data_IF_876562574462
#
_entry.id   IF_876562574462
#
_cell.length_a   1.000
_cell.length_b   1.000
_cell.length_c   1.000
_cell.angle_alpha   90.00
_cell.angle_beta   90.00
_cell.angle_gamma   90.00
#
_symmetry.space_group_name_H-M   'P 1'
#
loop_
_entity.id
_entity.type
_entity.pdbx_description
1 polymer ?
#
# COMPACT_ATOMS: atom_id res chain seq x y z
N UNK A 1 1.24 -41.91 -0.94
CA UNK A 1 -0.09 -41.43 -0.20
C UNK A 1 0.31 -39.21 -0.57
N UNK A 2 1.77 -38.74 -0.92
CA UNK A 2 1.08 -37.71 -1.09
C UNK A 2 0.73 -37.18 -2.43
N UNK A 3 1.39 -37.80 -3.40
CA UNK A 3 0.64 -37.39 -5.13
C UNK A 3 -0.37 -36.84 -5.04
N UNK A 4 -1.49 -37.27 -4.09
CA UNK A 4 -3.32 -36.87 -4.74
C UNK A 4 -3.07 -35.77 -3.89
N UNK A 5 -2.34 -35.15 -2.38
CA UNK A 5 -2.69 -33.53 -2.16
C UNK A 5 -1.62 -32.82 -2.80
N UNK A 6 -0.38 -33.35 -3.15
CA UNK A 6 0.68 -32.55 -4.34
C UNK A 6 0.26 -32.05 -5.63
N UNK A 7 -0.88 -33.10 -6.48
CA UNK A 7 -1.60 -32.57 -7.52
C UNK A 7 -2.42 -31.77 -7.62
N UNK A 8 -3.36 -31.71 -6.12
CA UNK A 8 -4.26 -30.77 -6.31
C UNK A 8 -3.83 -29.26 -5.77
N UNK A 9 -2.92 -29.59 -5.13
CA UNK A 9 -2.16 -27.67 -4.62
C UNK A 9 -1.48 -27.30 -5.95
N UNK A 10 -1.05 -27.95 -6.86
CA UNK A 10 -0.05 -27.48 -8.28
C UNK A 10 -1.22 -27.04 -9.08
N UNK A 11 -2.51 -28.28 -8.83
CA UNK A 11 -3.35 -27.72 -10.04
C UNK A 11 -3.94 -26.06 -9.71
N UNK A 12 -4.74 -26.08 -8.28
CA UNK A 12 -5.39 -25.06 -7.59
C UNK A 12 -4.15 -23.79 -7.89
N UNK A 13 -2.95 -24.25 -7.24
CA UNK A 13 -1.84 -23.20 -7.44
C UNK A 13 -2.02 -21.96 -8.75
N UNK A 14 -1.08 -23.67 -9.72
CA UNK A 14 -1.35 -22.84 -11.23
C UNK A 14 -2.76 -22.68 -11.66
N UNK A 15 -3.78 -22.80 -11.09
CA UNK A 15 -5.07 -21.93 -11.99
C UNK A 15 -5.19 -20.77 -10.95
N UNK A 16 -4.71 -20.08 -10.12
CA UNK A 16 -4.88 -19.26 -9.30
C UNK A 16 -3.55 -18.23 -9.90
N UNK A 17 -2.61 -18.37 -10.82
CA UNK A 17 -1.72 -18.08 -11.13
C UNK A 17 -2.25 -17.59 -12.59
N UNK A 18 -2.91 -18.55 -13.43
CA UNK A 18 -4.02 -17.90 -14.37
C UNK A 18 -4.68 -16.81 -14.30
N UNK A 19 -5.50 -17.21 -13.33
CA UNK A 19 -6.80 -15.92 -12.88
C UNK A 19 -5.91 -14.93 -12.60
N UNK A 20 -5.21 -15.24 -12.03
CA UNK A 20 -4.42 -13.12 -11.89
C UNK A 20 -3.26 -13.01 -13.11
N UNK A 21 -3.10 -13.84 -14.15
CA UNK A 21 -2.95 -12.64 -15.31
C UNK A 21 -3.95 -12.40 -16.25
N UNK A 22 -5.05 -13.27 -16.02
CA UNK A 22 -5.91 -13.03 -16.90
C UNK A 22 -6.94 -11.72 -16.41
N UNK A 23 -6.84 -11.16 -15.26
CA UNK A 23 -7.62 -10.17 -14.76
C UNK A 23 -7.10 -8.72 -15.14
N UNK A 24 -8.37 -8.04 -16.03
CA UNK A 24 -7.77 -7.05 -16.54
C UNK A 24 -7.41 -5.81 -15.84
N UNK A 25 -6.53 -4.88 -16.14
CA UNK A 25 -6.48 -3.52 -15.25
C UNK A 25 -6.31 -3.02 -16.90
N UNK A 26 -7.34 -1.33 -16.61
CA UNK A 26 -6.63 -0.85 -17.68
C UNK A 26 -5.54 -0.27 -17.34
N UNK A 27 -4.93 0.14 -19.24
CA UNK A 27 -3.79 0.59 -19.30
C UNK A 27 -3.36 1.97 -19.17
N UNK A 28 -3.47 2.34 -17.19
CA UNK A 28 -3.30 3.75 -17.75
C UNK A 28 -1.65 3.82 -16.62
N UNK A 29 -1.30 5.11 -16.87
CA UNK A 29 0.49 5.30 -16.61
C UNK A 29 0.19 4.86 -15.01
N UNK A 30 -1.19 5.24 -14.21
CA UNK A 30 -1.34 4.79 -12.60
C UNK A 30 -1.80 3.40 -12.22
N UNK A 31 -2.02 2.38 -13.15
CA UNK A 31 -2.05 1.49 -13.00
C UNK A 31 -1.05 0.16 -13.64
N UNK A 32 -0.20 1.39 -13.99
CA UNK A 32 1.17 0.52 -14.48
C UNK A 32 1.91 -0.38 -13.09
N UNK A 33 1.75 0.20 -12.24
CA UNK A 33 2.62 -0.44 -10.73
C UNK A 33 1.70 -1.59 -10.04
N UNK A 34 0.05 -1.36 -10.29
CA UNK A 34 -0.57 -2.54 -10.23
C UNK A 34 -0.32 -3.52 -10.89
N UNK A 35 -0.39 -3.32 -12.68
CA UNK A 35 0.32 -4.04 -13.42
C UNK A 35 1.02 -5.11 -13.17
N UNK A 36 2.32 -4.07 -12.55
CA UNK A 36 3.74 -4.70 -12.34
C UNK A 36 3.15 -5.73 -10.90
N UNK A 37 2.61 -5.50 -10.45
CA UNK A 37 2.56 -6.45 -8.55
C UNK A 37 1.85 -7.18 -9.11
N UNK A 38 1.06 -7.55 -10.07
CA UNK A 38 -0.07 -8.87 -10.47
C UNK A 38 0.70 -9.64 -10.91
N UNK A 39 1.89 -8.91 -12.23
CA UNK A 39 2.92 -10.06 -12.91
C UNK A 39 3.63 -10.65 -11.72
N UNK A 40 4.44 -9.92 -11.10
CA UNK A 40 4.89 -10.22 -9.79
C UNK A 40 4.79 -11.76 -9.33
N UNK A 41 3.60 -10.96 -8.18
CA UNK A 41 2.21 -12.44 -7.76
C UNK A 41 2.04 -13.40 -8.91
N UNK A 42 1.77 -13.04 -9.91
CA UNK A 42 1.15 -14.06 -10.95
C UNK A 42 2.60 -15.31 -11.05
N UNK A 43 3.59 -14.71 -11.40
CA UNK A 43 4.83 -14.92 -11.72
C UNK A 43 5.41 -16.02 -10.10
N UNK A 44 4.85 -15.41 -9.02
CA UNK A 44 5.68 -15.92 -7.77
C UNK A 44 4.73 -17.69 -7.45
N UNK A 45 3.13 -17.72 -7.44
CA UNK A 45 2.76 -18.51 -7.93
C UNK A 45 2.54 -19.75 -8.86
N UNK A 46 3.06 -19.33 -10.21
CA UNK A 46 3.84 -20.32 -10.91
C UNK A 46 5.17 -20.65 -10.39
N UNK A 47 6.23 -20.36 -9.82
CA UNK A 47 7.24 -20.70 -8.89
C UNK A 47 6.86 -21.58 -7.47
N UNK A 48 5.57 -21.37 -6.89
CA UNK A 48 5.27 -22.15 -5.99
C UNK A 48 4.63 -23.28 -6.45
N UNK A 49 4.45 -23.53 -7.48
CA UNK A 49 3.43 -24.61 -7.70
C UNK A 49 4.62 -25.89 -8.34
N UNK A 50 6.00 -25.17 -8.45
CA UNK A 50 6.72 -25.61 -9.33
C UNK A 50 7.34 -27.08 -8.14
N UNK A 51 7.58 -26.93 -6.91
CA UNK A 51 8.07 -28.54 -6.27
C UNK A 51 6.37 -29.08 -6.07
N UNK A 52 5.50 -29.09 -6.49
CA UNK A 52 4.23 -29.60 -6.24
C UNK A 52 4.39 -30.87 -7.59
N UNK A 53 4.48 -30.16 -8.67
CA UNK A 53 4.64 -30.63 -10.22
C UNK A 53 5.69 -31.85 -10.06
N UNK A 54 6.83 -31.08 -9.87
CA UNK A 54 8.23 -31.90 -10.24
C UNK A 54 7.73 -33.28 -9.05
N UNK A 55 6.90 -33.38 -8.03
CA UNK A 55 6.69 -34.56 -6.88
C UNK A 55 6.00 -35.31 -7.64
N UNK A 56 4.53 -34.71 -8.44
CA UNK A 56 3.41 -35.47 -9.28
C UNK A 56 4.08 -36.23 -10.21
N UNK A 57 5.24 -35.73 -11.30
CA UNK A 57 5.94 -35.95 -12.02
C UNK A 57 7.04 -37.60 -11.85
N UNK A 58 7.26 -37.13 -10.32
CA UNK A 58 8.28 -38.24 -9.82
C UNK A 58 9.70 -37.66 -10.40
N UNK A 59 10.19 -36.53 -10.27
CA UNK A 59 11.51 -36.11 -11.40
C UNK A 59 12.61 -35.67 -9.50
N UNK A 60 12.00 -36.10 -8.65
CA UNK A 60 12.55 -35.68 -7.37
C UNK A 60 12.82 -36.95 -6.71
N UNK A 61 13.70 -36.85 -5.97
CA UNK A 61 14.33 -37.95 -4.67
C UNK A 61 13.91 -37.14 -3.43
N UNK A 62 14.05 -37.73 -2.18
CA UNK A 62 13.71 -37.14 -0.85
C UNK A 62 14.43 -35.98 -1.02
N UNK A 63 15.42 -35.83 -1.30
CA UNK A 63 16.77 -34.66 -1.22
C UNK A 63 16.30 -33.79 -2.03
N UNK A 64 16.29 -33.79 -3.36
CA UNK A 64 15.68 -33.02 -3.89
C UNK A 64 14.34 -32.12 -3.73
N UNK A 65 13.54 -32.67 -3.10
CA UNK A 65 12.48 -32.25 -2.67
C UNK A 65 12.44 -31.01 -1.60
N UNK A 66 13.93 -31.49 -0.59
CA UNK A 66 13.96 -30.27 0.13
C UNK A 66 15.03 -29.64 -0.12
N UNK A 67 15.62 -29.53 -1.25
CA UNK A 67 16.37 -28.08 -2.16
C UNK A 67 15.53 -27.63 -3.02
N UNK A 68 14.53 -28.34 -3.76
CA UNK A 68 13.42 -27.32 -4.29
C UNK A 68 12.74 -26.47 -3.32
N UNK A 69 12.11 -26.80 -2.29
CA UNK A 69 11.39 -26.25 -0.81
C UNK A 69 12.40 -25.05 -0.34
N UNK A 70 13.58 -24.97 -0.59
CA UNK A 70 14.34 -24.16 0.39
C UNK A 70 14.34 -22.99 -0.76
N UNK A 71 14.69 -23.01 -1.86
CA UNK A 71 15.00 -22.46 -3.27
C UNK A 71 13.83 -21.89 -3.75
N UNK A 72 12.75 -22.42 -3.55
CA UNK A 72 11.26 -22.06 -3.75
C UNK A 72 10.90 -21.28 -2.53
N UNK A 73 11.30 -21.14 -2.04
CA UNK A 73 10.70 -20.09 -0.61
C UNK A 73 11.59 -18.93 -0.02
N UNK A 74 12.95 -19.21 -0.49
CA UNK A 74 14.35 -18.59 -1.07
C UNK A 74 13.35 -17.22 -1.87
N UNK A 75 13.04 -17.71 -2.65
CA UNK A 75 12.44 -16.90 -4.17
C UNK A 75 10.78 -16.21 -4.09
N UNK A 76 9.95 -17.19 -3.06
CA UNK A 76 8.78 -17.06 -3.02
C UNK A 76 8.65 -15.52 -1.49
N UNK A 77 10.08 -15.57 -1.12
CA UNK A 77 9.35 -14.43 0.22
C UNK A 77 10.19 -13.26 0.03
N UNK A 78 10.98 -13.46 -1.48
CA UNK A 78 11.52 -11.74 -2.28
C UNK A 78 9.73 -11.22 -2.76
N UNK A 79 9.38 -12.29 -3.90
CA UNK A 79 8.48 -12.08 -4.79
C UNK A 79 6.96 -11.32 -4.06
N UNK A 80 6.88 -12.24 -2.88
CA UNK A 80 5.31 -12.00 -2.08
C UNK A 80 5.78 -10.59 -1.39
N UNK A 81 6.91 -10.52 -1.12
CA UNK A 81 7.32 -9.21 -0.34
C UNK A 81 7.07 -7.94 -0.96
N UNK A 82 7.92 -7.99 -2.49
CA UNK A 82 8.08 -7.05 -3.56
C UNK A 82 6.59 -6.42 -3.95
N UNK A 83 5.72 -7.80 -3.89
CA UNK A 83 3.92 -7.18 -4.16
C UNK A 83 3.17 -6.62 -3.33
N UNK A 84 3.64 -7.40 -1.97
CA UNK A 84 2.86 -6.35 -1.20
C UNK A 84 3.73 -5.02 -0.70
N UNK A 85 4.79 -4.47 -0.83
CA UNK A 85 5.53 -3.32 -0.64
C UNK A 85 4.66 -2.72 -2.19
N UNK A 86 5.18 -3.38 -3.50
CA UNK A 86 4.55 -2.55 -4.30
C UNK A 86 2.89 -1.65 -3.89
N UNK A 87 2.14 -2.41 -3.57
CA UNK A 87 0.52 -2.27 -2.97
C UNK A 87 0.69 -1.04 -2.09
N UNK A 88 1.72 -0.73 -0.95
CA UNK A 88 1.91 0.05 0.35
C UNK A 88 2.59 1.23 -0.49
N UNK A 89 3.84 0.78 -1.15
CA UNK A 89 4.76 2.26 -1.09
C UNK A 89 5.33 1.90 -2.87
N UNK A 90 4.44 2.25 -4.06
CA UNK A 90 4.83 1.84 -5.33
C UNK A 90 6.31 2.69 -5.66
N UNK A 91 6.21 3.97 -4.99
CA UNK A 91 7.59 4.73 -5.03
C UNK A 91 9.06 4.02 -4.47
N UNK A 92 8.63 3.01 -4.34
CA UNK A 92 10.49 2.27 -3.52
C UNK A 92 10.54 1.19 -4.37
N UNK A 93 9.62 0.59 -5.01
CA UNK A 93 9.98 -0.89 -6.13
C UNK A 93 10.08 0.03 -7.64
N UNK A 94 11.51 0.27 -7.93
CA UNK A 94 12.05 0.47 -9.02
C UNK A 94 12.57 -0.77 -9.62
N UNK A 95 12.04 -0.81 -11.15
CA UNK A 95 12.47 -1.97 -11.46
C UNK A 95 13.81 -2.83 -11.67
N UNK A 96 14.81 -1.64 -11.67
CA UNK A 96 16.71 -2.14 -11.07
C UNK A 96 16.28 -2.77 -9.90
N UNK A 97 15.91 -1.65 -9.06
CA UNK A 97 16.19 -2.58 -7.26
C UNK A 97 15.71 -3.78 -7.49
N UNK A 98 14.05 -4.16 -7.77
CA UNK A 98 13.69 -5.71 -8.29
C UNK A 98 14.39 -6.71 -9.12
N UNK A 99 14.84 -6.05 -9.88
CA UNK A 99 16.47 -6.85 -10.78
C UNK A 99 17.30 -7.45 -10.30
N UNK A 100 17.79 -6.57 -9.08
CA UNK A 100 18.99 -6.98 -8.66
C UNK A 100 18.72 -7.89 -7.30
N UNK A 101 17.76 -7.54 -6.78
CA UNK A 101 17.23 -8.37 -5.55
C UNK A 101 16.82 -10.24 -6.82
N UNK A 102 16.35 -10.36 -7.13
CA UNK A 102 15.60 -11.28 -8.07
C UNK A 102 17.18 -12.32 -8.44
N UNK A 103 17.71 -11.09 -9.21
CA UNK A 103 19.27 -11.70 -9.27
C UNK A 103 20.06 -12.18 -8.01
N UNK A 104 20.38 -11.91 -6.90
CA UNK A 104 20.70 -12.28 -5.94
C UNK A 104 20.54 -13.86 -5.61
N UNK A 105 19.30 -13.28 -5.13
CA UNK A 105 18.94 -14.26 -4.68
C UNK A 105 18.26 -15.71 -5.88
N UNK A 106 18.20 -15.72 -7.05
CA UNK A 106 18.83 -16.39 -8.23
C UNK A 106 20.00 -16.81 -7.83
N UNK A 107 21.17 -16.29 -7.82
CA UNK A 107 22.54 -16.57 -8.23
C UNK A 107 22.67 -17.22 -6.88
N UNK A 108 22.06 -16.77 -5.53
CA UNK A 108 22.53 -17.22 -4.41
C UNK A 108 21.69 -18.78 -4.58
N UNK A 109 20.54 -19.33 -4.62
CA UNK A 109 19.85 -20.57 -4.86
C UNK A 109 20.77 -21.64 -5.97
N UNK A 110 21.45 -21.02 -6.99
CA UNK A 110 22.18 -21.65 -8.02
C UNK A 110 23.26 -22.33 -6.82
N UNK A 111 24.28 -21.11 -6.57
CA UNK A 111 25.25 -21.48 -5.35
C UNK A 111 25.02 -23.04 -4.97
N UNK A 112 23.36 -22.64 -3.64
CA UNK A 112 22.96 -23.51 -3.01
C UNK A 112 22.99 -24.88 -4.07
N UNK A 113 21.92 -25.03 -4.97
CA UNK A 113 22.29 -26.18 -5.57
C UNK A 113 23.30 -26.98 -6.37
N UNK A 114 24.33 -26.45 -6.78
CA UNK A 114 25.77 -26.74 -6.93
C UNK A 114 26.22 -27.13 -5.81
N UNK A 115 26.68 -26.12 -4.64
CA UNK A 115 27.04 -27.09 -3.43
C UNK A 115 26.66 -28.27 -3.02
N UNK A 116 25.03 -28.02 -3.15
CA UNK A 116 24.64 -29.41 -2.50
C UNK A 116 24.86 -30.90 -3.44
N UNK A 117 24.61 -30.55 -4.77
CA UNK A 117 25.23 -31.84 -5.71
C UNK A 117 26.43 -31.97 -5.50
N UNK A 118 27.49 -30.98 -5.45
CA UNK A 118 29.21 -31.46 -5.04
C UNK A 118 29.03 -32.16 -3.83
N UNK A 119 28.82 -31.41 -2.77
CA UNK A 119 29.19 -32.04 -1.45
C UNK A 119 28.28 -32.87 -0.59
N UNK A 120 27.30 -33.15 -1.26
CA UNK A 120 26.06 -34.22 -0.33
C UNK A 120 25.62 -33.52 0.70
N UNK A 121 26.16 -32.72 1.29
CA UNK A 121 26.25 -32.79 3.60
C UNK A 121 25.55 -32.24 3.98
N UNK A 122 24.98 -32.21 4.99
CA UNK A 122 23.24 -31.40 5.79
C UNK A 122 24.26 -30.18 6.12
N UNK A 123 25.62 -29.88 6.48
CA UNK A 123 26.09 -28.59 6.45
C UNK A 123 25.60 -27.55 5.80
N UNK A 124 25.64 -27.90 4.18
CA UNK A 124 25.11 -27.25 3.45
C UNK A 124 23.64 -26.65 3.26
N UNK A 125 23.27 -27.83 3.68
CA UNK A 125 21.75 -27.59 3.48
C UNK A 125 21.52 -26.73 5.03
N UNK A 126 21.76 -26.56 5.99
CA UNK A 126 21.82 -25.68 7.32
C UNK A 126 22.40 -24.52 6.98
N UNK A 127 23.21 -24.23 6.11
CA UNK A 127 23.50 -23.22 5.74
C UNK A 127 22.73 -22.08 4.78
N UNK A 128 22.16 -23.24 3.76
CA UNK A 128 21.18 -22.58 2.93
C UNK A 128 19.76 -22.18 3.89
N UNK A 129 19.26 -22.83 4.84
CA UNK A 129 18.17 -22.43 5.76
C UNK A 129 18.51 -21.14 6.36
N UNK A 130 19.78 -20.99 7.00
CA UNK A 130 20.57 -20.16 8.08
C UNK A 130 20.04 -19.12 7.45
N UNK A 131 20.41 -18.72 5.59
CA UNK A 131 20.43 -18.09 4.70
C UNK A 131 18.92 -17.19 4.91
N UNK A 132 17.75 -18.36 4.63
CA UNK A 132 17.04 -18.24 4.09
C UNK A 132 15.85 -17.32 5.13
N UNK A 133 16.48 -18.18 6.40
CA UNK A 133 16.08 -17.25 7.62
C UNK A 133 16.48 -15.87 7.71
N UNK A 134 17.91 -15.78 7.73
CA UNK A 134 18.39 -13.84 7.35
C UNK A 134 17.54 -13.20 6.60
N UNK A 135 17.15 -13.53 5.24
CA UNK A 135 16.36 -13.15 4.36
C UNK A 135 15.04 -12.72 4.67
N UNK A 136 14.88 -13.66 4.96
CA UNK A 136 12.99 -13.49 5.61
C UNK A 136 13.27 -12.49 6.47
N UNK A 137 14.14 -12.62 8.17
CA UNK A 137 14.35 -11.27 8.74
C UNK A 137 14.50 -9.84 8.65
N UNK A 138 15.69 -9.96 7.06
CA UNK A 138 15.25 -8.47 6.36
C UNK A 138 14.45 -8.07 5.62
N UNK A 139 13.59 -8.70 4.65
CA UNK A 139 12.59 -8.27 4.48
C UNK A 139 11.26 -8.06 5.04
N UNK A 140 11.10 -8.83 6.07
CA UNK A 140 10.48 -8.29 7.51
C UNK A 140 10.54 -7.08 7.82
N UNK A 141 11.99 -6.62 8.43
CA UNK A 141 12.10 -5.43 8.85
C UNK A 141 12.11 -4.50 7.70
N UNK A 142 11.96 -4.48 6.57
CA UNK A 142 11.72 -4.03 5.63
C UNK A 142 10.60 -3.36 4.94
N UNK A 143 9.25 -4.29 5.15
CA UNK A 143 8.57 -4.63 5.06
C UNK A 143 7.40 -3.52 5.97
N UNK A 144 8.07 -4.39 7.44
CA UNK A 144 7.57 -2.99 8.65
C UNK A 144 8.40 -1.81 8.57
N UNK A 145 8.84 -1.50 7.92
CA UNK A 145 9.37 -0.36 7.61
C UNK A 145 8.73 0.90 6.76
N UNK A 146 8.28 -0.14 5.78
CA UNK A 146 7.66 0.43 4.34
C UNK A 146 5.88 0.74 4.71
N UNK A 147 5.52 -0.24 5.86
CA UNK A 147 4.40 -0.34 6.37
C UNK A 147 4.09 1.11 7.30
N UNK A 148 5.38 0.98 8.35
CA UNK A 148 5.13 2.39 9.28
C UNK A 148 4.94 3.68 8.05
N UNK A 149 6.02 3.91 7.72
CA UNK A 149 5.50 5.04 6.49
C UNK A 149 4.34 5.18 6.16
N UNK A 150 3.90 4.12 5.21
CA UNK A 150 2.77 4.15 4.65
C UNK A 150 1.10 4.81 5.49
N UNK A 151 1.32 3.84 6.95
CA UNK A 151 0.48 3.98 7.75
C UNK A 151 0.61 5.56 8.35
N UNK A 152 1.43 6.41 8.99
CA UNK A 152 1.68 7.44 9.04
C UNK A 152 1.04 8.19 7.77
N UNK A 153 1.76 8.46 6.30
CA UNK A 153 1.16 9.34 5.53
C UNK A 153 -0.15 8.92 5.24
N UNK A 154 -1.02 7.75 6.00
CA UNK A 154 -1.98 7.64 4.78
C UNK A 154 -2.93 8.26 6.31
N UNK A 155 -2.58 8.34 8.01
CA UNK A 155 -2.56 9.33 9.07
C UNK A 155 -2.83 10.84 8.51
N UNK A 156 -2.06 11.15 7.99
CA UNK A 156 -1.60 12.39 7.48
C UNK A 156 -2.94 12.59 6.74
N UNK A 157 -3.16 11.61 5.78
CA UNK A 157 -4.21 12.80 4.71
C UNK A 157 -5.38 12.01 4.62
N UNK A 158 -6.15 11.17 5.71
CA UNK A 158 -7.88 10.11 5.83
C UNK A 158 -7.92 10.60 7.15
N UNK A 159 -7.20 11.19 8.26
CA UNK A 159 -7.57 10.66 9.46
C UNK A 159 -8.11 9.01 10.02
N UNK A 160 -7.97 8.90 11.19
CA UNK A 160 -7.65 7.59 11.77
C UNK A 160 -8.75 6.46 11.51
N UNK A 161 -9.62 6.66 11.01
CA UNK A 161 -10.51 5.63 10.98
C UNK A 161 -10.20 4.63 9.24
N UNK A 162 -9.25 5.11 8.83
CA UNK A 162 -9.01 4.67 7.05
C UNK A 162 -7.95 3.96 7.62
N UNK A 163 -7.68 2.97 8.82
CA UNK A 163 -6.64 1.94 9.00
C UNK A 163 -7.34 0.90 8.54
N UNK A 164 -8.50 0.56 8.44
CA UNK A 164 -9.42 -0.74 8.39
C UNK A 164 -8.45 -1.49 7.08
N UNK A 165 -8.90 -0.84 5.89
CA UNK A 165 -8.30 -1.20 4.64
C UNK A 165 -6.94 -1.71 4.72
N UNK A 166 -5.92 -1.22 5.23
CA UNK A 166 -4.76 -1.60 5.72
C UNK A 166 -4.24 -2.70 5.97
N UNK A 167 -4.80 -3.29 7.37
CA UNK A 167 -4.76 -3.96 7.85
C UNK A 167 -4.50 -5.59 7.83
N UNK A 168 -5.09 -5.88 6.07
CA UNK A 168 -5.55 -6.73 5.47
C UNK A 168 -3.58 -7.46 4.98
N UNK A 169 -2.79 -6.25 4.51
CA UNK A 169 -1.30 -6.26 3.99
C UNK A 169 -0.82 -6.69 5.07
N UNK A 170 -1.02 -6.22 6.24
CA UNK A 170 -0.02 -6.41 7.44
C UNK A 170 -0.56 -8.43 7.72
N UNK A 171 -1.28 -8.48 8.00
CA UNK A 171 -2.06 -9.73 8.19
C UNK A 171 -1.78 -10.34 7.21
N UNK A 172 -1.79 -10.43 5.51
CA UNK A 172 -1.27 -11.20 5.16
C UNK A 172 -0.08 -11.34 5.31
N UNK A 173 1.10 -10.51 4.77
CA UNK A 173 2.53 -10.29 5.11
C UNK A 173 2.83 -11.54 6.57
N UNK A 174 2.14 -11.27 7.63
CA UNK A 174 2.36 -12.22 8.49
C UNK A 174 1.60 -13.46 8.53
N UNK A 175 0.43 -13.82 7.91
CA UNK A 175 0.15 -14.88 7.66
C UNK A 175 0.97 -15.63 6.53
N UNK A 176 2.01 -14.96 5.48
CA UNK A 176 2.77 -15.32 4.28
C UNK A 176 4.13 -15.94 5.23
N UNK A 177 4.72 -15.27 6.26
CA UNK A 177 5.70 -15.55 6.64
C UNK A 177 5.52 -16.57 7.91
N UNK A 178 4.69 -17.01 8.35
CA UNK A 178 3.95 -17.83 9.19
C UNK A 178 3.51 -19.15 7.98
N UNK A 179 3.30 -19.20 7.19
CA UNK A 179 3.09 -20.46 6.54
C UNK A 179 4.41 -20.72 5.56
N UNK A 180 5.75 -19.78 5.27
CA UNK A 180 6.91 -19.76 4.88
C UNK A 180 7.70 -20.49 6.35
N UNK A 181 7.36 -19.96 7.33
CA UNK A 181 8.09 -21.02 8.22
C UNK A 181 7.55 -21.83 8.62
N UNK A 182 6.23 -22.30 8.72
CA UNK A 182 5.92 -23.70 8.32
C UNK A 182 6.03 -24.83 7.61
N UNK A 183 6.43 -24.36 6.60
CA UNK A 183 7.10 -24.82 4.74
C UNK A 183 8.37 -24.98 5.30
N UNK A 184 9.00 -24.80 5.73
CA UNK A 184 10.67 -25.51 6.81
C UNK A 184 10.32 -26.68 7.82
N UNK A 185 9.24 -26.47 8.59
CA UNK A 185 8.89 -26.92 9.50
C UNK A 185 8.64 -28.44 8.91
N UNK A 186 7.70 -27.93 7.73
CA UNK A 186 6.79 -29.08 7.52
C UNK A 186 7.74 -30.69 7.01
N UNK A 187 9.44 -29.91 6.96
CA UNK A 187 10.32 -31.20 6.12
C UNK A 187 10.96 -32.51 6.89
N UNK A 188 10.65 -31.84 8.50
CA UNK A 188 10.71 -32.82 9.69
C UNK A 188 9.36 -33.13 10.13
N UNK A 189 8.51 -33.02 9.69
CA UNK A 189 7.35 -33.12 10.74
C UNK A 189 6.43 -35.26 10.01
N UNK A 190 5.93 -35.43 11.21
CA UNK A 190 5.04 -36.45 10.47
C UNK A 190 3.89 -36.59 9.25
N UNK A 191 3.76 -37.62 8.60
CA UNK A 191 2.59 -36.99 7.69
C UNK A 191 1.33 -36.71 7.67
N UNK A 192 0.73 -37.05 8.96
CA UNK A 192 -0.73 -36.22 9.55
C UNK A 192 -0.54 -34.36 9.10
N UNK A 193 0.50 -34.91 9.88
CA UNK A 193 0.84 -32.96 10.50
C UNK A 193 1.38 -32.44 9.12
N UNK A 194 1.87 -32.86 8.27
CA UNK A 194 2.28 -32.43 6.94
C UNK A 194 0.60 -32.03 5.54
N UNK A 195 -0.07 -33.28 6.01
CA UNK A 195 -1.15 -32.88 5.37
C UNK A 195 -2.60 -31.93 5.47
N UNK A 196 -2.47 -31.51 7.24
CA UNK A 196 -3.03 -30.52 7.90
C UNK A 196 -2.28 -29.47 7.11
N UNK A 197 -1.02 -29.43 7.40
CA UNK A 197 -0.12 -28.10 6.89
C UNK A 197 -0.58 -28.02 5.31
N UNK A 198 -0.75 -28.31 4.37
CA UNK A 198 -0.79 -28.30 3.13
C UNK A 198 -1.97 -27.90 2.67
N UNK A 199 -3.26 -28.43 3.17
CA UNK A 199 -4.56 -28.29 3.53
C UNK A 199 -4.77 -26.24 3.83
N UNK A 200 -3.88 -25.87 4.73
CA UNK A 200 -4.27 -25.01 5.57
C UNK A 200 -3.08 -23.42 4.20
N UNK A 201 -1.64 -24.08 3.81
CA UNK A 201 -1.33 -23.28 3.05
C UNK A 201 -2.04 -23.28 1.45
N UNK A 202 -2.85 -24.28 0.99
CA UNK A 202 -3.71 -24.00 -0.37
C UNK A 202 -4.76 -23.31 0.31
N UNK A 203 -5.78 -23.16 1.29
CA UNK A 203 -6.48 -22.28 2.02
C UNK A 203 -5.59 -20.93 1.74
N UNK A 204 -4.65 -20.30 2.64
CA UNK A 204 -3.89 -19.38 2.27
C UNK A 204 -3.87 -18.94 1.31
N UNK A 205 -3.39 -19.27 0.18
CA UNK A 205 -3.01 -19.08 -0.94
C UNK A 205 -4.21 -18.49 -1.89
N UNK A 206 -5.70 -19.31 -2.25
CA UNK A 206 -6.83 -19.04 -2.39
C UNK A 206 -7.08 -17.64 -2.01
N UNK A 207 -7.19 -17.86 -0.64
CA UNK A 207 -7.48 -16.06 0.58
C UNK A 207 -6.86 -14.93 -0.14
N UNK A 208 -5.32 -15.11 -0.24
CA UNK A 208 -4.56 -14.36 -0.64
C UNK A 208 -5.06 -13.89 -2.09
N UNK A 209 -5.08 -14.38 -2.99
CA UNK A 209 -5.36 -14.48 -4.42
C UNK A 209 -6.61 -13.50 -4.15
N UNK A 210 -7.78 -14.37 -3.84
CA UNK A 210 -9.04 -13.51 -3.56
C UNK A 210 -9.17 -12.09 -2.78
N UNK A 211 -8.48 -11.72 -1.92
CA UNK A 211 -7.97 -10.45 -1.46
C UNK A 211 -7.14 -9.78 -2.46
N UNK A 212 -6.36 -9.86 -3.04
CA UNK A 212 -5.50 -9.24 -3.69
C UNK A 212 -6.68 -9.12 -5.10
N UNK A 213 -7.23 -9.94 -5.84
CA UNK A 213 -8.07 -9.49 -7.04
C UNK A 213 -9.53 -8.64 -6.50
N UNK A 214 -9.82 -8.80 -5.42
CA UNK A 214 -11.00 -7.30 -4.43
C UNK A 214 -9.98 -6.12 -4.30
N UNK A 215 -8.67 -6.34 -3.77
CA UNK A 215 -8.09 -4.91 -4.29
C UNK A 215 -8.07 -4.00 -5.02
N UNK A 216 -7.50 -5.17 -6.48
CA UNK A 216 -7.52 -4.76 -7.61
C UNK A 216 -8.71 -3.89 -7.98
N UNK A 217 -9.76 -4.79 -8.07
CA UNK A 217 -11.10 -4.60 -8.49
C UNK A 217 -11.36 -2.80 -7.53
N UNK A 218 -11.00 -2.88 -6.43
CA UNK A 218 -10.99 -1.64 -5.29
C UNK A 218 -9.89 -0.60 -5.83
N UNK A 219 -9.10 -0.64 -6.63
CA UNK A 219 -7.91 0.08 -6.47
C UNK A 219 -8.16 1.47 -6.92
N UNK A 220 -9.46 1.74 -7.58
CA UNK A 220 -9.73 3.64 -8.25
C UNK A 220 -10.08 3.92 -6.86
N UNK A 221 -10.16 3.40 -5.51
CA UNK A 221 -10.93 3.81 -4.33
C UNK A 221 -9.49 4.36 -3.33
N UNK A 222 -8.32 3.46 -3.86
CA UNK A 222 -7.32 3.88 -2.95
C UNK A 222 -5.86 4.59 -4.13
N UNK A 223 -6.17 4.33 -5.32
CA UNK A 223 -5.13 5.33 -5.64
C UNK A 223 -4.90 6.56 -5.73
N UNK A 224 -6.04 7.54 -5.10
CA UNK A 224 -5.80 9.08 -5.10
C UNK A 224 -4.93 9.11 -3.76
N UNK A 225 -4.84 8.11 -2.51
CA UNK A 225 -4.30 8.29 -1.52
C UNK A 225 -2.92 7.55 -1.44
N UNK A 226 -2.33 6.81 -2.25
CA UNK A 226 -1.17 6.39 -2.89
C UNK A 226 -0.65 7.24 -3.56
N UNK A 227 -1.21 8.28 -4.28
CA UNK A 227 -0.56 9.36 -5.47
C UNK A 227 0.17 10.16 -4.64
N UNK A 228 -0.72 10.91 -3.83
CA UNK A 228 -0.51 12.13 -2.99
C UNK A 228 0.88 11.78 -1.71
N UNK A 229 0.95 10.35 -1.46
CA UNK A 229 1.97 9.90 -0.55
C UNK A 229 3.12 9.54 -1.74
N UNK A 230 2.60 9.16 -2.92
CA UNK A 230 3.78 9.13 -3.86
C UNK A 230 4.75 10.49 -4.40
N UNK A 231 3.62 11.81 -4.65
CA UNK A 231 4.35 12.88 -5.00
C UNK A 231 4.76 13.65 -4.05
N UNK A 232 4.39 13.47 -2.62
CA UNK A 232 5.13 13.80 -1.52
C UNK A 232 6.81 12.96 -1.40
N UNK A 233 7.49 12.29 -2.06
CA UNK A 233 8.47 11.46 -2.13
C UNK A 233 9.05 11.58 -3.15
N UNK A 234 8.84 12.04 -4.17
CA UNK A 234 9.74 13.08 -5.44
C UNK A 234 10.19 14.20 -4.74
N UNK A 235 11.47 13.55 -3.52
CA UNK A 235 12.12 14.45 -3.55
C UNK A 235 12.80 14.74 -4.66
N UNK A 236 13.01 15.99 -4.61
CA UNK A 236 13.54 17.27 -5.51
C UNK A 236 15.11 16.12 -5.76
N UNK A 237 15.35 16.30 -6.99
CA UNK A 237 16.25 15.73 -7.33
C UNK A 237 17.62 16.65 -6.26
N UNK A 238 18.62 15.89 -5.99
CA UNK A 238 19.67 15.74 -5.08
C UNK A 238 20.42 17.52 -5.89
N UNK A 239 19.68 18.31 -5.22
CA UNK A 239 20.79 19.53 -5.44
C UNK A 239 22.17 19.56 -5.13
N UNK A 240 23.44 19.86 -5.38
CA UNK A 240 24.37 19.26 -5.35
C UNK A 240 24.72 19.67 -3.30
N UNK A 241 24.96 18.40 -2.71
CA UNK A 241 25.36 18.83 -1.39
C UNK A 241 25.64 19.63 -1.18
N UNK A 242 25.42 20.64 -0.64
CA UNK A 242 25.96 21.90 0.25
C UNK A 242 24.75 22.39 1.44
N UNK A 243 25.07 22.16 2.35
CA UNK A 243 24.93 22.62 3.87
C UNK A 243 23.97 21.62 4.57
N UNK A 244 23.96 21.66 6.02
CA UNK A 244 23.07 20.84 6.52
C UNK A 244 21.94 21.71 6.64
N UNK A 245 20.65 20.25 7.00
CA UNK A 245 19.60 21.25 7.60
C UNK A 245 19.90 21.89 8.83
N UNK A 246 19.17 23.04 8.54
CA UNK A 246 19.30 24.08 8.85
C UNK A 246 17.82 23.72 9.55
N UNK A 247 17.56 23.74 10.91
CA UNK A 247 16.40 23.74 11.59
C UNK A 247 15.89 25.00 11.41
N UNK A 248 14.32 24.71 11.29
CA UNK A 248 13.25 25.50 10.57
C UNK A 248 13.39 26.64 11.62
N UNK A 249 14.17 26.92 12.45
CA UNK A 249 14.62 28.44 13.20
C UNK A 249 15.32 29.10 12.93
N UNK A 250 15.74 29.58 11.91
CA UNK A 250 17.01 30.56 11.14
C UNK A 250 16.74 30.93 10.14
N UNK A 251 15.44 30.82 9.58
CA UNK A 251 14.26 31.85 8.41
C UNK A 251 13.61 33.03 9.30
N UNK A 252 13.74 34.05 9.58
CA UNK A 252 13.15 34.88 10.42
C UNK A 252 12.05 35.34 9.01
N UNK A 253 10.95 34.28 9.01
CA UNK A 253 10.02 35.17 8.31
C UNK A 253 9.17 35.98 8.96
N UNK A 254 9.15 37.04 10.00
CA UNK A 254 8.45 37.30 10.94
C UNK A 254 8.70 39.06 10.15
N UNK A 255 9.47 38.75 9.04
CA UNK A 255 9.26 40.73 8.33
C UNK A 255 9.51 40.43 7.20
N UNK A 256 8.53 39.55 6.67
CA UNK A 256 7.78 39.60 5.27
C UNK A 256 5.99 40.28 5.21
N UNK A 257 6.03 41.34 5.47
CA UNK A 257 4.89 41.41 5.85
C UNK A 257 4.21 41.79 3.93
N UNK A 258 5.15 42.13 3.17
CA UNK A 258 3.93 41.81 1.89
C UNK A 258 4.08 40.60 1.34
N UNK A 259 5.11 39.36 1.66
CA UNK A 259 4.46 37.66 1.52
C UNK A 259 3.18 37.75 1.95
N UNK A 260 3.16 38.00 3.76
CA UNK A 260 1.44 38.24 4.35
C UNK A 260 0.65 38.79 3.36
N UNK A 261 0.16 39.63 3.07
CA UNK A 261 -0.53 40.31 1.77
C UNK A 261 -0.41 39.53 1.00
N UNK A 262 0.30 39.10 0.07
CA UNK A 262 0.03 38.30 -1.24
C UNK A 262 -0.70 37.20 -1.30
N UNK A 263 -0.27 36.28 0.25
CA UNK A 263 -0.45 34.88 0.48
C UNK A 263 -2.19 35.30 0.97
N UNK A 264 -2.81 36.60 2.18
CA UNK A 264 -4.16 36.54 2.41
C UNK A 264 -4.78 36.97 1.25
N UNK A 265 -4.77 37.61 0.52
CA UNK A 265 -5.53 37.81 -1.17
C UNK A 265 -5.67 36.61 -1.82
N UNK A 266 -4.67 36.10 -1.85
CA UNK A 266 -4.91 34.21 -2.80
C UNK A 266 -5.54 33.51 -1.78
N UNK A 267 -5.85 33.13 -0.61
CA UNK A 267 -6.33 32.79 0.02
C UNK A 267 -7.56 33.51 0.40
N UNK A 268 -8.14 34.69 0.45
CA UNK A 268 -9.53 35.23 0.12
C UNK A 268 -9.90 34.64 -1.36
N UNK A 269 -8.73 35.41 -2.68
CA UNK A 269 -9.58 35.01 -3.40
C UNK A 269 -10.09 33.43 -3.77
N UNK A 270 -9.18 32.19 -3.32
CA UNK A 270 -9.67 30.82 -3.41
C UNK A 270 -10.62 30.37 -2.57
N UNK A 271 -11.33 31.86 -1.50
CA UNK A 271 -12.63 31.08 -0.92
C UNK A 271 -13.45 31.66 -1.39
N UNK A 272 -13.49 33.15 -2.59
CA UNK A 272 -14.68 33.51 -3.16
C UNK A 272 -14.83 33.00 -4.67
N UNK A 273 -13.74 32.67 -4.87
CA UNK A 273 -13.94 31.94 -6.49
C UNK A 273 -14.37 30.12 -5.91
N UNK A 274 -14.29 29.91 -4.38
CA UNK A 274 -14.94 28.44 -4.24
C UNK A 274 -14.31 27.23 -5.17
N UNK A 275 -12.71 28.14 -5.12
CA UNK A 275 -12.16 26.84 -5.66
C UNK A 275 -11.81 25.65 -4.75
N UNK A 276 -12.03 25.71 -3.58
CA UNK A 276 -12.18 24.88 -2.79
C UNK A 276 -12.40 23.69 -3.03
N UNK A 277 -13.59 23.45 -3.38
CA UNK A 277 -14.67 22.36 -4.09
C UNK A 277 -13.28 21.52 -4.90
N UNK A 278 -13.19 22.25 -5.52
CA UNK A 278 -12.52 21.35 -6.89
C UNK A 278 -11.34 21.04 -6.23
N UNK A 279 -11.35 19.13 -6.73
CA UNK A 279 -10.27 18.76 -6.15
C UNK A 279 -8.97 19.00 -6.51
N UNK A 280 -8.55 19.63 -7.61
CA UNK A 280 -7.22 19.61 -8.68
C UNK A 280 -6.77 20.88 -7.90
N UNK A 281 -7.39 21.95 -7.67
CA UNK A 281 -6.81 23.26 -6.76
C UNK A 281 -6.76 22.84 -5.12
N UNK A 282 -4.93 22.13 -5.38
CA UNK A 282 -5.03 21.93 -3.90
C UNK A 282 -3.82 23.23 -3.35
N UNK A 283 -3.00 22.97 -2.44
CA UNK A 283 -2.32 24.10 -2.20
C UNK A 283 -1.19 24.69 -3.26
N UNK A 284 -0.83 23.05 -3.94
CA UNK A 284 0.66 24.23 -4.95
C UNK A 284 -0.23 24.93 -5.88
N UNK A 285 -1.81 24.35 -6.56
CA UNK A 285 -2.26 25.59 -7.13
C UNK A 285 -1.70 27.05 -6.69
N UNK A 286 -2.73 27.52 -4.89
CA UNK A 286 -2.52 29.07 -4.61
C UNK A 286 -0.89 29.08 -4.39
N UNK A 287 -0.14 28.50 -4.39
CA UNK A 287 1.80 28.89 -4.69
C UNK A 287 1.84 29.05 -5.55
N UNK A 288 1.87 28.53 -6.53
CA UNK A 288 1.79 28.99 -8.49
C UNK A 288 1.16 30.03 -8.74
N UNK A 289 0.50 30.24 -8.23
CA UNK A 289 -0.71 31.05 -8.49
C UNK A 289 -0.28 32.83 -8.19
N UNK A 290 -0.10 32.36 -6.67
CA UNK A 290 0.82 33.54 -5.91
C UNK A 290 2.48 34.04 -5.85
N UNK A 291 3.04 32.83 -7.25
CA UNK A 291 4.16 33.08 -6.31
C UNK A 291 4.84 33.10 -4.92
N UNK A 292 4.03 32.79 -4.18
CA UNK A 292 4.89 32.89 -2.87
C UNK A 292 5.69 31.12 -2.45
N UNK A 293 7.25 31.21 -1.54
CA UNK A 293 7.65 30.34 -1.41
C UNK A 293 6.74 29.11 -0.56
N UNK A 294 7.17 27.75 -1.11
CA UNK A 294 5.68 26.95 -0.47
C UNK A 294 6.18 26.48 0.99
N UNK A 295 7.85 26.97 1.26
CA UNK A 295 8.40 27.16 2.90
C UNK A 295 7.45 28.34 3.47
N UNK A 296 7.39 29.43 3.26
CA UNK A 296 6.41 30.31 3.34
C UNK A 296 4.97 29.91 4.16
N UNK A 297 4.59 29.55 2.96
CA UNK A 297 2.99 28.95 3.36
C UNK A 297 2.88 27.60 3.54
N UNK A 298 3.73 27.44 4.72
CA UNK A 298 3.58 26.09 5.65
C UNK A 298 3.72 26.86 6.29
N UNK A 299 4.85 27.63 6.83
CA UNK A 299 5.39 28.52 8.09
C UNK A 299 3.60 29.15 8.39
N UNK A 300 3.11 29.53 7.45
CA UNK A 300 2.37 30.77 7.44
C UNK A 300 1.00 30.04 8.52
N UNK A 301 0.26 28.50 7.66
CA UNK A 301 -0.87 28.17 7.99
C UNK A 301 -0.42 27.35 9.56
N UNK A 302 1.12 27.13 9.62
CA UNK A 302 1.61 26.27 11.02
C UNK A 302 1.25 27.34 12.26
N UNK A 303 1.91 29.04 11.65
CA UNK A 303 2.08 30.04 13.20
C UNK A 303 1.31 30.80 13.19
N UNK A 304 0.26 30.76 11.79
CA UNK A 304 -0.37 32.36 11.98
C UNK A 304 -1.57 31.52 11.71
N UNK A 305 -2.29 30.87 11.11
CA UNK A 305 -3.35 29.88 11.44
C UNK A 305 -3.79 28.88 11.96
N UNK A 306 -2.26 29.11 12.50
CA UNK A 306 -2.11 27.46 13.87
C UNK A 306 -3.21 26.24 13.35
N UNK A 307 -3.02 26.11 11.84
CA UNK A 307 -3.98 24.58 11.38
C UNK A 307 -3.47 24.03 10.30
N UNK A 308 -3.50 22.96 9.87
CA UNK A 308 -2.79 22.82 8.18
C UNK A 308 -4.17 23.14 7.18
N UNK A 309 -2.93 23.53 6.07
CA UNK A 309 -4.07 23.63 5.05
C UNK A 309 -5.34 22.46 4.51
N UNK A 310 -5.14 21.41 5.23
CA UNK A 310 -6.11 20.21 4.42
C UNK A 310 -7.27 20.76 5.25
N UNK A 311 -7.09 20.82 7.07
CA UNK A 311 -7.67 21.00 7.82
C UNK A 311 -8.82 22.12 7.12
N UNK A 312 -8.31 23.02 6.86
CA UNK A 312 -8.69 24.53 7.08
C UNK A 312 -9.47 24.44 5.60
N UNK A 313 -9.42 23.75 4.44
CA UNK A 313 -9.97 23.66 3.03
C UNK A 313 -11.10 22.73 3.53
N UNK A 314 -11.20 21.41 4.62
CA UNK A 314 -12.05 20.60 4.93
C UNK A 314 -13.02 21.18 5.58
N UNK A 315 -12.92 22.14 6.42
CA UNK A 315 -13.63 23.06 7.43
C UNK A 315 -14.09 24.18 6.41
N UNK A 316 -14.16 24.69 5.42
CA UNK A 316 -14.58 25.21 4.36
C UNK A 316 -15.31 24.66 3.37
N UNK A 317 -15.22 23.11 2.93
CA UNK A 317 -16.76 22.26 2.71
C UNK A 317 -17.37 21.81 3.53
N UNK A 318 -17.22 22.13 4.56
CA UNK A 318 -18.30 21.39 5.68
C UNK A 318 -19.69 22.26 5.79
N UNK A 319 -19.06 23.72 6.13
CA UNK A 319 -19.77 24.88 6.14
C UNK A 319 -20.51 25.09 4.46
N UNK A 320 -20.02 25.07 3.79
CA UNK A 320 -20.81 24.85 2.39
C UNK A 320 -21.94 23.85 2.36
N UNK A 321 -21.74 22.60 2.75
CA UNK A 321 -22.19 21.55 2.89
C UNK A 321 -23.42 21.77 3.96
N UNK A 322 -22.76 22.40 5.03
CA UNK A 322 -24.22 22.65 5.89
C UNK A 322 -25.08 23.90 4.88
N UNK A 323 -24.72 24.59 4.52
CA UNK A 323 -25.48 25.92 3.82
C UNK A 323 -26.28 25.05 2.34
N UNK A 324 -25.69 24.27 2.12
CA UNK A 324 -26.58 23.37 0.90
C UNK A 324 -27.50 22.43 1.52
N UNK A 325 -27.22 21.87 2.51
CA UNK A 325 -28.15 20.85 2.77
C UNK A 325 -29.60 21.52 3.97
N UNK A 326 -29.30 23.03 3.90
CA UNK A 326 -30.57 23.72 5.08
C UNK A 326 -31.03 23.97 3.33
N UNK A 327 -30.74 24.38 2.24
CA UNK A 327 -31.09 25.15 1.49
C UNK A 327 -31.82 24.36 0.26
N UNK A 328 -31.51 22.94 0.36
CA UNK A 328 -31.85 21.61 -0.52
C UNK A 328 -31.80 20.11 0.48
N UNK A 329 -33.15 20.41 0.93
CA UNK A 329 -33.58 19.30 2.18
C UNK A 329 -32.99 17.57 0.97
N UNK A 330 -33.77 17.78 -0.18
CA UNK A 330 -33.76 16.49 -0.51
C UNK A 330 -32.60 15.98 -1.56
N UNK A 331 -31.41 16.77 -1.35
CA UNK A 331 -30.22 16.20 -1.64
C UNK A 331 -29.61 14.96 -1.36
N UNK A 332 -29.06 14.40 -2.25
CA UNK A 332 -28.69 12.77 -2.12
C UNK A 332 -26.84 13.39 -1.24
N UNK A 333 -26.76 12.69 0.06
CA UNK A 333 -25.45 13.33 0.45
C UNK A 333 -23.98 12.48 -0.51
N UNK A 334 -24.03 11.24 -1.33
CA UNK A 334 -23.56 10.94 -1.75
C UNK A 334 -23.30 11.95 -3.29
N UNK A 335 -24.12 12.43 -3.39
CA UNK A 335 -23.87 13.53 -4.70
C UNK A 335 -23.04 14.55 -4.06
N UNK A 336 -23.45 14.98 -2.90
CA UNK A 336 -23.16 15.98 -2.17
C UNK A 336 -21.94 15.89 -1.77
N UNK A 337 -21.07 14.99 -1.25
CA UNK A 337 -19.83 14.77 -1.06
C UNK A 337 -18.80 15.03 -2.49
N UNK A 338 -19.35 14.41 -3.39
CA UNK A 338 -18.64 14.65 -4.98
C UNK A 338 -18.51 16.12 -5.18
N UNK A 339 -19.68 16.67 -5.29
CA UNK A 339 -19.96 18.11 -5.58
C UNK A 339 -18.92 18.88 -4.96
N UNK A 340 -18.65 18.69 -3.08
CA UNK A 340 -17.61 19.70 -2.48
C UNK A 340 -16.65 19.12 -2.83
N UNK A 341 -16.13 17.95 -3.62
CA UNK A 341 -14.73 17.70 -3.95
C UNK A 341 -14.51 16.82 -2.92
N UNK A 342 -14.95 15.83 -1.62
CA UNK A 342 -14.81 14.97 -1.14
C UNK A 342 -14.47 13.61 -2.08
N UNK A 343 -13.40 13.08 -2.11
CA UNK A 343 -13.08 11.46 -2.50
C UNK A 343 -13.81 10.85 -2.58
N UNK A 344 -14.25 10.35 -1.55
CA UNK A 344 -15.41 9.66 -0.85
C UNK A 344 -16.59 10.22 -0.09
N UNK A 345 -17.82 9.39 0.12
CA UNK A 345 -18.61 9.83 0.81
C UNK A 345 -18.47 9.38 1.95
N UNK A 346 -17.53 8.58 2.66
CA UNK A 346 -16.87 8.01 3.62
C UNK A 346 -16.21 9.54 4.38
N UNK A 347 -15.29 9.59 3.48
CA UNK A 347 -14.54 11.29 3.97
C UNK A 347 -15.38 12.71 4.23
N UNK A 348 -16.28 12.11 3.84
CA UNK A 348 -17.22 13.38 3.43
C UNK A 348 -17.91 13.09 5.22
N UNK A 349 -18.56 11.87 5.30
CA UNK A 349 -19.47 11.60 6.86
C UNK A 349 -18.68 12.21 7.85
N UNK A 350 -17.30 11.63 7.52
CA UNK A 350 -16.37 11.91 9.12
C UNK A 350 -15.89 12.99 9.07
N UNK A 351 -15.55 14.00 8.37
CA UNK A 351 -15.10 15.38 8.65
C UNK A 351 -16.50 16.47 8.98
N UNK A 352 -17.13 15.78 8.13
CA UNK A 352 -18.83 16.51 8.75
C UNK A 352 -19.16 15.97 10.16
N UNK A 353 -19.13 15.00 10.41
CA UNK A 353 -19.36 14.59 12.51
C UNK A 353 -18.23 15.14 12.89
N UNK A 354 -16.90 15.05 12.56
CA UNK A 354 -15.69 15.32 13.16
C UNK A 354 -16.16 17.58 13.49
N UNK A 355 -16.39 17.78 12.71
CA UNK A 355 -16.96 19.46 12.51
C UNK A 355 -18.36 19.58 13.60
N UNK A 356 -19.14 19.08 13.32
CA UNK A 356 -20.17 19.71 13.04
C UNK A 356 -20.87 18.87 14.84
N UNK A 357 -20.44 17.20 14.97
CA UNK A 357 -20.77 17.03 16.02
C UNK A 357 -21.79 15.26 16.03
N UNK A 358 -21.60 15.42 14.84
CA UNK A 358 -23.68 15.01 13.99
C UNK A 358 -23.28 13.92 12.88
N UNK A 359 -23.84 13.24 12.50
CA UNK A 359 -24.00 13.20 10.52
C UNK A 359 -24.18 13.46 9.75
N UNK A 360 -24.09 13.54 8.84
CA UNK A 360 -24.93 15.31 7.68
C UNK A 360 -26.33 14.37 7.35
N UNK A 361 -26.31 13.36 8.10
CA UNK A 361 -28.20 12.77 7.88
C UNK A 361 -28.82 13.27 8.97
N UNK A 362 -28.00 12.73 9.99
CA UNK A 362 -28.71 13.32 11.43
C UNK A 362 -28.79 15.28 11.44
N UNK A 363 -28.11 15.68 10.85
CA UNK A 363 -27.82 17.12 10.95
C UNK A 363 -29.06 17.25 9.93
N UNK A 364 -29.67 16.97 8.41
CA UNK A 364 -30.58 17.35 7.91
C UNK A 364 -32.16 16.68 8.54
N UNK A 365 -31.69 15.39 8.94
CA UNK A 365 -33.19 15.24 10.16
C UNK A 365 -33.48 16.42 10.91
N UNK A 366 -32.67 16.50 11.60
CA UNK A 366 -32.69 17.73 12.97
C UNK A 366 -33.41 18.99 12.55
N UNK A 367 -32.40 19.54 10.64
CA UNK A 367 -32.99 20.22 10.32
C UNK A 367 -34.54 20.15 9.54
N UNK A 368 -35.10 19.13 9.34
CA UNK A 368 -36.43 18.88 9.13
C UNK A 368 -38.03 19.40 9.89
N UNK A 369 -37.20 18.73 10.94
CA UNK A 369 -38.06 18.73 12.43
C UNK A 369 -38.09 19.95 12.70
N UNK A 370 -37.08 20.94 12.92
CA UNK A 370 -37.43 22.48 13.24
C UNK A 370 -38.29 23.26 12.09
N UNK A 371 -38.39 22.62 10.78
CA UNK A 371 -38.96 23.40 9.82
C UNK A 371 -40.34 23.33 10.24
N UNK A 372 -40.76 22.35 10.20
CA UNK A 372 -42.35 21.70 10.63
C UNK A 372 -42.91 21.89 12.29
N UNK A 373 -42.52 22.80 12.57
CA UNK A 373 -42.63 23.46 14.15
C UNK A 373 -43.23 25.06 13.20
#
# INVERSE_FOLDING_TARGET
>A
MYLPLSFASGVVITTLAFILLLVRIEPDEESRKIRFARAILAASYFLLAVPDWLNVFGLNDSDDIAAATIVSASIQSLLFTFTLITMIQPSLVTTRRTFVNIALVAVGSICYLVADSLAGSPIVTCVAVAAVIVQLLLYTALFQRCYKKFVRQVKDYYDEEYERPLHWARNSFAAALAVGVLAMLSLTVPQPVYNAFMCCYIAFYIWFASRFINYIIRSDYYLPAVKVSAEEIVEPEPEPKTEPEMVASDLDFNDSSEQKKILQVALEEYVASKDYLNPDRDRNYIIERSGIDPRYFRWYFQNVLTQDFRVWRANLRIEEAKRIILTTPDVSMNALAIKLGFGTSQNFYHHFKKVVGQTPTEFLEACRTKSSE
#
